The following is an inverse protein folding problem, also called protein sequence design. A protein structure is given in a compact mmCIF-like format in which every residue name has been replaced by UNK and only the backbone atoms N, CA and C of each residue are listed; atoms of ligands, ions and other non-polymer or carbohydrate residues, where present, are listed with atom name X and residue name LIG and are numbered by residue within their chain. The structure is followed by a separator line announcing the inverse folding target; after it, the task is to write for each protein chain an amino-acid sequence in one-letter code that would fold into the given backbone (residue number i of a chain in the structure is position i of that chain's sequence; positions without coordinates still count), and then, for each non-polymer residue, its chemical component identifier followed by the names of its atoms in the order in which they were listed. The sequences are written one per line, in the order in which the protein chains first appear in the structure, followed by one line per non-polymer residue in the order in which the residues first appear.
data_IF_971323709786
#
_entry.id   IF_971323709786
#
_cell.length_a   1.000
_cell.length_b   1.000
_cell.length_c   1.000
_cell.angle_alpha   90.00
_cell.angle_beta   90.00
_cell.angle_gamma   90.00
#
_symmetry.space_group_name_H-M   'P 1'
#
loop_
_entity.id
_entity.type
_entity.pdbx_description
1 polymer ?
#
# COMPACT_ATOMS: atom_id res chain seq x y z
N UNK A 1 24.58 7.38 -11.09
CA UNK A 1 23.64 7.80 -11.93
C UNK A 1 23.21 6.25 -12.39
N UNK A 2 23.81 6.23 -13.83
CA UNK A 2 23.33 5.08 -14.84
C UNK A 2 23.23 3.82 -14.27
N UNK A 3 23.90 3.44 -13.09
CA UNK A 3 23.89 2.19 -12.66
C UNK A 3 22.28 2.01 -11.51
N UNK A 4 22.32 2.96 -10.96
CA UNK A 4 20.90 2.70 -10.22
C UNK A 4 19.61 2.89 -11.41
N UNK A 5 19.91 3.40 -12.33
CA UNK A 5 18.69 3.44 -13.53
C UNK A 5 18.69 2.10 -14.16
N UNK A 6 19.86 1.04 -14.69
CA UNK A 6 19.59 -0.14 -15.18
C UNK A 6 19.36 -1.37 -14.06
N UNK A 7 19.89 -1.03 -12.71
CA UNK A 7 18.94 -1.62 -11.77
C UNK A 7 18.03 -1.60 -11.82
N UNK A 8 17.18 -0.75 -11.17
CA UNK A 8 15.73 -0.06 -11.45
C UNK A 8 15.06 -1.06 -12.48
N UNK A 9 15.94 -0.50 -13.88
CA UNK A 9 15.19 -1.69 -15.00
C UNK A 9 15.10 -2.86 -15.41
N UNK A 10 15.82 -3.46 -14.70
CA UNK A 10 16.26 -5.16 -14.50
C UNK A 10 15.58 -5.48 -13.18
N UNK A 11 15.37 -4.93 -12.21
CA UNK A 11 14.18 -5.42 -11.28
C UNK A 11 12.72 -5.11 -12.03
N UNK A 12 12.83 -3.72 -12.34
CA UNK A 12 10.89 -3.67 -12.84
C UNK A 12 10.90 -5.19 -14.36
N UNK A 13 11.68 -5.00 -15.74
CA UNK A 13 11.78 -6.05 -16.21
C UNK A 13 11.06 -7.52 -15.38
N UNK A 14 11.94 -7.76 -14.39
CA UNK A 14 11.58 -8.91 -13.65
C UNK A 14 10.33 -9.21 -13.04
N UNK A 15 9.67 -8.28 -12.99
CA UNK A 15 8.71 -8.25 -12.26
C UNK A 15 7.54 -8.47 -13.04
N UNK A 16 7.61 -7.84 -14.49
CA UNK A 16 6.46 -7.72 -15.56
C UNK A 16 6.89 -9.46 -16.10
N UNK A 17 7.83 -10.03 -16.76
CA UNK A 17 7.92 -10.63 -16.93
C UNK A 17 7.60 -12.14 -16.50
N UNK A 18 7.84 -11.94 -14.84
CA UNK A 18 7.15 -12.68 -14.10
C UNK A 18 5.67 -12.80 -13.63
N UNK A 19 4.71 -14.00 -13.46
CA UNK A 19 3.11 -13.65 -13.43
C UNK A 19 3.22 -13.23 -11.91
N UNK A 20 3.69 -12.96 -11.00
CA UNK A 20 3.57 -12.60 -9.66
C UNK A 20 3.53 -11.18 -9.57
N UNK A 21 3.58 -10.43 -10.13
CA UNK A 21 3.40 -9.18 -10.46
C UNK A 21 2.26 -8.66 -10.81
N UNK A 22 1.21 -9.64 -12.11
CA UNK A 22 0.05 -9.48 -12.30
C UNK A 22 -0.87 -10.21 -11.39
N UNK A 23 -0.61 -11.05 -10.57
CA UNK A 23 -1.16 -11.76 -9.59
C UNK A 23 -1.64 -10.61 -8.51
N UNK A 24 -0.36 -10.00 -7.77
CA UNK A 24 -0.43 -9.14 -7.09
C UNK A 24 -1.49 -7.49 -7.24
N UNK A 25 -1.38 -7.35 -8.18
CA UNK A 25 -2.08 -6.21 -9.00
C UNK A 25 -3.42 -6.99 -9.14
N UNK A 26 -3.64 -8.05 -10.04
CA UNK A 26 -5.46 -8.64 -9.42
C UNK A 26 -5.73 -8.60 -8.37
N UNK A 27 -5.21 -8.98 -7.17
CA UNK A 27 -5.55 -9.50 -5.90
C UNK A 27 -5.93 -7.97 -5.17
N UNK A 28 -4.72 -6.98 -5.61
CA UNK A 28 -4.71 -5.48 -5.17
C UNK A 28 -6.12 -4.59 -5.57
N UNK A 29 -6.03 -5.00 -6.93
CA UNK A 29 -7.29 -3.96 -7.41
C UNK A 29 -8.96 -4.97 -6.67
N UNK A 30 -9.01 -6.39 -6.93
CA UNK A 30 -9.91 -7.34 -6.88
C UNK A 30 -10.99 -6.83 -5.11
N UNK A 31 -9.83 -7.01 -4.14
CA UNK A 31 -9.82 -6.49 -2.49
C UNK A 31 -10.40 -5.09 -2.93
N UNK A 32 -9.88 -3.90 -3.42
CA UNK A 32 -10.34 -2.39 -3.52
C UNK A 32 -11.25 -2.20 -4.34
N UNK A 33 -11.89 -3.39 -5.07
CA UNK A 33 -12.72 -3.13 -6.01
C UNK A 33 -14.45 -3.63 -5.03
N UNK A 34 -14.05 -4.39 -4.13
CA UNK A 34 -14.65 -5.76 -3.32
C UNK A 34 -15.03 -4.70 -2.09
N UNK A 35 -14.40 -3.81 -0.99
CA UNK A 35 -13.81 -2.98 -0.04
C UNK A 35 -15.06 -1.62 -1.18
N UNK A 36 -14.45 -1.27 -1.98
CA UNK A 36 -15.33 0.12 -2.61
C UNK A 36 -16.90 -0.26 -2.67
N UNK A 37 -17.54 -1.14 -2.99
CA UNK A 37 -18.61 -1.79 -3.09
C UNK A 37 -19.30 -2.12 -1.99
N UNK A 38 -18.64 -3.16 -0.88
CA UNK A 38 -18.89 -2.71 0.78
C UNK A 38 -19.06 -1.52 1.12
N UNK A 39 -18.50 -0.83 0.86
CA UNK A 39 -18.76 0.97 1.78
C UNK A 39 -19.95 1.50 0.95
N UNK A 40 -19.95 1.54 -0.34
CA UNK A 40 -21.17 2.08 -1.00
C UNK A 40 -22.59 1.23 -0.43
N UNK A 41 -22.29 0.12 -0.64
CA UNK A 41 -23.41 -0.68 0.01
C UNK A 41 -24.11 -0.57 1.90
N UNK A 42 -23.05 -0.48 2.41
CA UNK A 42 -22.81 0.04 3.93
C UNK A 42 -23.64 1.58 3.60
N UNK A 43 -23.27 2.69 3.23
CA UNK A 43 -23.86 3.89 2.80
C UNK A 43 -25.22 4.02 2.79
N UNK A 44 -25.71 3.46 1.54
CA UNK A 44 -27.04 2.89 1.02
C UNK A 44 -28.12 2.46 2.28
N UNK A 45 -27.36 1.35 2.80
CA UNK A 45 -28.78 0.94 3.73
C UNK A 45 -28.67 1.79 5.01
N UNK A 46 -27.42 2.45 5.20
CA UNK A 46 -27.81 3.72 7.04
C UNK A 46 -28.65 4.50 6.37
N UNK A 47 -28.34 5.03 4.75
CA UNK A 47 -29.40 6.10 4.84
C UNK A 47 -30.73 5.58 4.46
N UNK A 48 -31.04 4.56 3.95
CA UNK A 48 -32.65 3.87 4.08
C UNK A 48 -32.83 3.24 5.43
N UNK A 49 -32.24 2.94 6.29
CA UNK A 49 -32.71 2.62 7.60
C UNK A 49 -33.23 3.95 8.57
N UNK A 50 -32.38 5.28 8.25
CA UNK A 50 -33.04 6.13 8.81
C UNK A 50 -33.80 6.90 8.18
N UNK A 51 -34.28 6.89 6.96
CA UNK A 51 -35.29 7.33 6.53
C UNK A 51 -36.92 6.72 6.65
N UNK A 52 -36.48 5.01 7.00
CA UNK A 52 -37.30 4.51 7.62
C UNK A 52 -38.10 4.77 9.01
N UNK A 53 -36.73 4.97 9.82
CA UNK A 53 -37.18 5.50 11.29
C UNK A 53 -37.92 6.45 11.26
N UNK A 54 -38.05 7.28 10.16
CA UNK A 54 -38.58 8.68 10.47
C UNK A 54 -37.82 9.83 11.28
N UNK A 55 -36.41 9.61 11.26
CA UNK A 55 -35.81 10.48 11.84
C UNK A 55 -34.95 11.24 10.48
N UNK A 56 -34.79 12.66 10.67
CA UNK A 56 -34.59 13.20 9.70
C UNK A 56 -33.22 12.59 9.00
N UNK A 57 -32.82 12.41 7.86
CA UNK A 57 -31.36 12.31 7.21
C UNK A 57 -30.13 12.91 7.75
N UNK A 58 -29.54 12.70 8.54
CA UNK A 58 -28.44 13.47 8.87
C UNK A 58 -27.02 13.62 7.27
N UNK A 59 -26.89 14.58 6.73
CA UNK A 59 -26.57 14.63 5.46
C UNK A 59 -25.45 14.04 5.66
N UNK A 60 -24.90 12.77 5.39
CA UNK A 60 -23.65 12.35 5.35
C UNK A 60 -22.70 12.28 4.19
N UNK A 61 -21.78 13.64 4.20
CA UNK A 61 -20.79 13.47 2.86
C UNK A 61 -20.27 11.92 2.76
N UNK A 62 -20.98 11.44 1.53
CA UNK A 62 -21.01 9.96 1.33
C UNK A 62 -19.89 9.93 0.26
N UNK A 63 -19.34 10.95 -0.53
CA UNK A 63 -18.30 10.97 -1.33
C UNK A 63 -17.38 11.18 -0.21
N UNK A 64 -17.20 11.81 0.74
CA UNK A 64 -16.06 11.97 1.54
C UNK A 64 -15.90 10.21 3.03
N UNK A 65 -16.67 9.81 3.19
CA UNK A 65 -16.83 8.72 4.03
C UNK A 65 -16.62 7.49 3.01
N UNK A 66 -16.92 7.18 1.80
CA UNK A 66 -16.53 6.30 0.82
C UNK A 66 -14.52 6.26 0.58
N UNK A 67 -14.38 7.70 0.15
CA UNK A 67 -13.13 7.90 0.18
C UNK A 67 -11.90 7.57 1.43
N UNK A 68 -12.63 8.19 2.48
CA UNK A 68 -11.84 7.88 3.82
C UNK A 68 -11.73 6.48 4.39
N UNK A 69 -12.96 5.72 4.18
CA UNK A 69 -13.09 4.17 4.33
C UNK A 69 -12.20 3.25 3.38
N UNK A 70 -12.30 3.62 1.57
CA UNK A 70 -10.97 2.74 1.07
C UNK A 70 -9.54 3.08 1.23
N UNK A 71 -9.22 4.54 1.98
CA UNK A 71 -7.58 4.73 2.23
C UNK A 71 -7.61 3.89 3.81
N UNK A 72 -8.62 3.54 4.44
CA UNK A 72 -8.42 2.73 5.86
C UNK A 72 -8.00 1.29 5.52
N UNK A 73 -8.57 0.97 4.43
CA UNK A 73 -9.12 -0.39 4.00
C UNK A 73 -7.66 -0.68 2.83
N UNK A 74 -7.44 0.49 2.39
CA UNK A 74 -6.00 0.31 1.43
C UNK A 74 -4.69 0.33 2.36
N UNK A 75 -4.65 0.69 3.33
CA UNK A 75 -3.76 0.74 4.80
C UNK A 75 -3.46 -0.77 5.52
N UNK A 76 -5.08 -1.34 5.55
CA UNK A 76 -4.66 -2.81 6.12
C UNK A 76 -4.16 -3.86 4.69
N UNK A 77 -4.88 -3.50 3.14
CA UNK A 77 -4.00 -4.36 2.53
C UNK A 77 -2.66 -4.36 2.14
N UNK A 78 -2.33 -2.91 2.09
CA UNK A 78 -0.47 -3.04 2.61
C UNK A 78 0.08 -3.50 3.23
N UNK A 79 -0.40 -3.89 4.90
CA UNK A 79 0.65 -4.63 5.63
C UNK A 79 0.48 -6.22 5.40
N UNK A 80 0.17 -6.63 4.45
CA UNK A 80 0.03 -7.89 3.56
C UNK A 80 0.94 -7.80 2.53
N UNK A 81 0.74 -6.90 1.45
CA UNK A 81 1.25 -6.84 0.87
C UNK A 81 2.66 -6.23 0.51
N UNK A 82 3.01 -5.35 1.68
CA UNK A 82 4.49 -4.71 1.35
C UNK A 82 5.53 -5.96 1.78
N UNK A 83 5.34 -6.23 3.03
CA UNK A 83 6.04 -7.39 3.39
C UNK A 83 6.44 -8.80 2.14
N UNK A 84 5.42 -9.15 1.47
CA UNK A 84 5.57 -10.09 0.35
C UNK A 84 6.26 -9.36 -0.60
N UNK A 85 5.92 -7.85 -1.04
CA UNK A 85 7.05 -7.51 -2.17
C UNK A 85 8.20 -7.45 -1.72
N UNK A 86 8.96 -7.27 -0.31
CA UNK A 86 9.72 -7.02 0.51
C UNK A 86 10.81 -8.20 0.89
N UNK A 87 9.71 -9.24 0.94
CA UNK A 87 10.97 -10.59 1.68
C UNK A 87 11.71 -10.95 0.84
N UNK A 88 11.81 -10.87 -0.56
CA UNK A 88 13.23 -11.43 -1.42
C UNK A 88 14.17 -10.75 -1.38
N UNK A 89 13.99 -9.35 -1.82
CA UNK A 89 14.86 -8.19 -2.02
C UNK A 89 16.17 -8.88 -1.78
N UNK A 90 16.90 -9.10 -1.02
CA UNK A 90 17.64 -9.15 -0.45
C UNK A 90 17.95 -10.98 0.20
N UNK A 91 17.20 -11.93 1.10
CA UNK A 91 17.29 -12.28 1.69
C UNK A 91 17.47 -13.35 0.82
N UNK A 92 16.92 -14.10 -0.52
CA UNK A 92 16.62 -14.21 -1.87
C UNK A 92 18.25 -14.96 -2.13
N UNK A 93 18.97 -13.65 -2.41
CA UNK A 93 19.92 -13.24 -2.96
C UNK A 93 21.43 -14.06 -1.83
N UNK A 94 21.13 -13.61 -0.74
CA UNK A 94 21.33 -14.27 0.28
C UNK A 94 22.15 -15.69 0.29
N UNK A 95 20.60 -16.16 0.31
CA UNK A 95 20.01 -17.96 0.42
C UNK A 95 21.14 -18.59 -0.56
N UNK A 96 21.27 -17.69 -1.61
CA UNK A 96 21.64 -18.36 -2.80
C UNK A 96 23.07 -18.17 -3.32
N UNK A 97 23.67 -17.61 -2.29
CA UNK A 97 25.38 -16.93 -2.41
C UNK A 97 25.51 -15.93 -3.67
N UNK A 98 24.26 -15.51 -3.90
CA UNK A 98 25.00 -14.51 -5.33
C UNK A 98 25.33 -13.32 -4.54
N UNK A 99 24.55 -12.73 -3.48
CA UNK A 99 25.38 -11.70 -2.87
C UNK A 99 26.80 -11.26 -3.07
N UNK A 100 27.32 -12.36 -2.85
CA UNK A 100 29.06 -12.13 -3.19
C UNK A 100 29.05 -11.61 -4.75
N UNK A 101 28.41 -12.35 -5.54
CA UNK A 101 28.76 -11.96 -7.20
C UNK A 101 28.60 -10.24 -7.18
N UNK A 102 27.35 -9.75 -6.32
CA UNK A 102 27.03 -8.66 -6.58
C UNK A 102 28.42 -7.43 -5.67
N UNK A 103 28.92 -8.07 -4.57
CA UNK A 103 29.43 -7.21 -4.41
C UNK A 103 31.22 -7.20 -4.90
N UNK A 104 31.23 -8.51 -5.84
CA UNK A 104 32.38 -8.30 -6.83
C UNK A 104 32.46 -7.04 -7.97
N UNK A 105 31.40 -6.72 -8.07
CA UNK A 105 30.98 -6.14 -9.12
C UNK A 105 31.07 -4.69 -8.90
N UNK A 106 32.12 -3.94 -9.66
CA UNK A 106 32.45 -2.19 -9.66
C UNK A 106 31.43 -1.36 -9.43
N UNK A 107 30.06 -1.62 -8.31
CA UNK A 107 28.92 -1.26 -8.51
C UNK A 107 29.00 -0.61 -6.29
N UNK A 108 28.81 0.02 -6.48
CA UNK A 108 28.48 0.78 -5.09
C UNK A 108 27.04 0.22 -4.07
N UNK A 109 26.94 -0.89 -2.70
CA UNK A 109 26.37 -1.08 -2.34
C UNK A 109 24.90 -0.82 -2.41
N UNK A 110 25.00 0.87 -1.90
CA UNK A 110 23.88 1.77 -2.18
C UNK A 110 23.41 1.78 -3.01
N UNK A 111 23.95 2.24 -4.29
CA UNK A 111 23.40 2.18 -5.41
C UNK A 111 22.56 0.59 -5.65
N UNK A 112 22.92 -0.46 -5.49
CA UNK A 112 22.09 -1.41 -5.93
C UNK A 112 21.03 -1.44 -4.60
N UNK A 113 20.84 -0.85 -3.28
CA UNK A 113 19.91 -0.61 -2.43
C UNK A 113 19.11 0.13 -3.21
N UNK A 114 19.26 1.61 -3.75
CA UNK A 114 18.43 2.61 -3.75
C UNK A 114 17.94 1.58 -5.53
N UNK A 115 18.14 1.24 -6.12
CA UNK A 115 17.99 1.01 -7.64
C UNK A 115 16.80 -0.46 -7.52
N UNK A 116 16.83 -1.01 -6.56
CA UNK A 116 15.78 -2.38 -5.71
C UNK A 116 14.89 -1.54 -5.35
N UNK A 117 15.07 -0.30 -4.40
CA UNK A 117 13.95 -0.08 -3.38
C UNK A 117 13.13 0.89 -4.61
N UNK A 118 13.35 1.73 -5.59
CA UNK A 118 12.77 2.41 -6.65
C UNK A 118 12.25 1.46 -7.29
N UNK A 119 12.60 0.30 -7.84
CA UNK A 119 12.00 -0.59 -8.54
C UNK A 119 10.58 -0.81 -7.88
N UNK A 120 10.55 -1.41 -5.93
CA UNK A 120 9.36 -1.54 -5.04
C UNK A 120 8.61 -0.48 -5.70
N UNK A 121 8.67 1.02 -5.23
CA UNK A 121 8.50 2.16 -5.00
C UNK A 121 7.57 2.50 -6.01
N UNK A 122 7.99 2.47 -7.69
CA UNK A 122 7.71 2.13 -9.00
C UNK A 122 6.59 1.26 -8.90
N UNK A 123 6.82 -0.22 -8.46
CA UNK A 123 5.65 -0.65 -8.60
C UNK A 123 4.20 -0.43 -8.08
N UNK A 124 4.19 -0.07 -6.51
CA UNK A 124 3.47 0.69 -5.56
C UNK A 124 2.77 1.75 -6.30
N UNK A 125 3.72 2.38 -7.33
CA UNK A 125 3.00 3.48 -7.87
C UNK A 125 2.08 3.40 -8.23
N UNK A 126 2.11 1.96 -9.82
CA UNK A 126 1.25 1.57 -10.36
C UNK A 126 0.28 1.16 -9.97
N UNK A 127 -0.01 0.24 -8.48
CA UNK A 127 -0.51 -0.07 -7.93
C UNK A 127 -1.77 1.18 -7.62
N UNK A 128 -1.33 1.74 -7.31
CA UNK A 128 -2.32 3.27 -6.62
C UNK A 128 -2.67 4.21 -8.28
N UNK A 129 -1.93 3.52 -9.08
CA UNK A 129 -2.58 4.36 -9.96
C UNK A 129 -3.77 3.76 -10.79
N UNK A 130 -3.27 2.09 -11.09
CA UNK A 130 -4.44 1.36 -11.27
C UNK A 130 -5.75 1.56 -10.41
N UNK A 131 -5.62 1.76 -9.07
CA UNK A 131 -6.45 1.87 -7.99
C UNK A 131 -7.88 3.16 -8.08
N UNK A 132 -6.71 4.16 -9.15
CA UNK A 132 -7.74 5.11 -9.66
C UNK A 132 -8.77 5.27 -10.55
N UNK A 133 -8.59 3.53 -10.94
CA UNK A 133 -9.99 3.85 -11.65
C UNK A 133 -11.40 3.26 -10.93
N UNK A 134 -10.68 3.09 -9.38
CA UNK A 134 -11.75 2.25 -8.76
C UNK A 134 -12.58 4.10 -8.04
N UNK A 135 -11.74 4.41 -7.92
CA UNK A 135 -12.57 6.30 -8.12
C UNK A 135 -12.77 7.10 -8.77
N UNK A 136 -12.17 6.88 -9.92
CA UNK A 136 -12.92 7.40 -11.13
C UNK A 136 -14.77 6.81 -11.73
N UNK A 137 -14.88 5.59 -10.46
CA UNK A 137 -16.52 5.65 -10.79
C UNK A 137 -17.58 6.38 -10.07
N UNK A 138 -16.55 6.65 -8.36
CA UNK A 138 -17.02 7.71 -7.87
C UNK A 138 -17.40 9.40 -8.38
N UNK A 139 -16.75 9.81 -9.46
CA UNK A 139 -16.87 10.96 -9.96
C UNK A 139 -17.99 10.72 -10.99
N UNK A 140 -18.21 9.53 -11.79
CA UNK A 140 -19.90 9.43 -12.42
C UNK A 140 -20.54 9.64 -11.85
N UNK A 141 -21.15 9.10 -10.53
CA UNK A 141 -22.61 9.34 -9.93
C UNK A 141 -22.17 10.85 -9.08
N UNK A 142 -21.38 10.90 -8.33
CA UNK A 142 -21.31 12.06 -7.40
C UNK A 142 -20.28 13.24 -8.08
N UNK A 143 -19.92 14.18 -7.54
CA UNK A 143 -18.96 15.38 -7.83
C UNK A 143 -17.71 15.71 -6.61
N UNK A 144 -17.21 14.76 -6.14
CA UNK A 144 -16.18 14.25 -5.00
C UNK A 144 -15.52 15.45 -4.94
N UNK A 145 -15.04 16.37 -4.11
CA UNK A 145 -13.80 17.55 -4.16
C UNK A 145 -12.41 16.19 -4.53
N UNK A 146 -11.47 17.19 -5.74
CA UNK A 146 -10.26 16.11 -6.40
C UNK A 146 -9.47 16.71 -4.93
N UNK A 147 -9.39 17.44 -3.94
CA UNK A 147 -8.44 17.70 -3.56
C UNK A 147 -8.08 17.06 -2.00
N UNK A 148 -8.97 16.83 -1.33
CA UNK A 148 -8.48 15.40 -0.39
C UNK A 148 -8.31 14.21 -1.05
N UNK A 149 -8.84 13.79 -2.32
CA UNK A 149 -8.38 12.04 -2.78
C UNK A 149 -7.01 12.36 -3.40
N UNK A 150 -6.11 13.96 -3.84
CA UNK A 150 -5.16 13.59 -4.05
C UNK A 150 -3.87 13.48 -3.10
N UNK A 151 -4.52 14.46 -1.60
CA UNK A 151 -3.95 14.60 -0.52
C UNK A 151 -3.30 12.72 -0.14
N UNK A 152 -4.44 12.29 -0.06
CA UNK A 152 -5.16 10.97 0.65
C UNK A 152 -3.98 10.03 0.31
N UNK A 153 -4.29 10.15 -1.08
CA UNK A 153 -3.53 9.06 -2.35
C UNK A 153 -1.62 9.90 -2.17
N UNK A 154 -1.46 10.69 -2.20
CA UNK A 154 -0.02 11.24 -1.54
C UNK A 154 0.10 10.75 -0.33
N UNK A 155 -0.53 10.76 0.82
CA UNK A 155 -0.38 10.08 1.64
C UNK A 155 -0.18 8.76 2.10
N UNK A 156 -1.30 7.80 1.42
CA UNK A 156 -0.92 6.51 1.67
C UNK A 156 0.05 5.98 0.72
N UNK A 157 0.86 6.98 -0.78
CA UNK A 157 1.84 6.45 -1.12
C UNK A 157 3.00 6.61 -0.26
N UNK A 158 3.54 7.99 0.16
CA UNK A 158 4.48 7.85 0.75
C UNK A 158 4.39 6.99 2.11
N UNK A 159 3.06 6.41 2.77
CA UNK A 159 2.91 5.68 3.95
C UNK A 159 3.38 3.99 3.45
N UNK A 160 3.58 3.60 2.34
CA UNK A 160 3.88 2.46 1.59
C UNK A 160 5.31 2.74 0.99
N UNK A 161 5.60 3.46 0.77
CA UNK A 161 6.87 3.82 0.22
C UNK A 161 7.69 3.67 1.93
N UNK A 162 7.09 4.20 2.77
CA UNK A 162 8.06 3.88 4.48
C UNK A 162 8.39 2.71 4.66
N UNK A 163 6.80 1.92 4.18
CA UNK A 163 6.67 0.32 4.90
C UNK A 163 7.76 -0.21 3.76
N UNK A 164 7.60 -0.07 2.83
CA UNK A 164 8.49 -0.58 1.75
C UNK A 164 10.48 -0.46 2.02
N UNK A 165 10.66 0.90 2.66
CA UNK A 165 11.75 0.92 3.11
C UNK A 165 12.34 0.15 4.32
N UNK A 166 11.37 -0.32 5.62
CA UNK A 166 11.41 -1.05 6.54
C UNK A 166 11.58 -2.62 5.85
N UNK A 167 10.87 -2.95 4.95
CA UNK A 167 10.75 -4.09 5.18
C UNK A 167 11.65 -4.24 4.35
N UNK A 168 12.20 -3.43 3.03
CA UNK A 168 14.08 -3.42 2.75
C UNK A 168 15.01 -4.00 3.30
N UNK A 169 15.35 -3.11 4.49
CA UNK A 169 15.62 -2.93 5.24
C UNK A 169 15.78 -4.48 6.33
N UNK A 170 14.54 -4.45 6.97
CA UNK A 170 14.83 -6.35 7.17
C UNK A 170 15.01 -7.57 6.51
N UNK A 171 14.66 -7.29 5.22
CA UNK A 171 15.56 -8.09 4.01
C UNK A 171 16.77 -8.05 3.67
N UNK A 172 17.60 -7.31 4.37
CA UNK A 172 18.98 -7.11 4.78
C UNK A 172 19.54 -8.02 5.91
N UNK A 173 18.67 -8.17 6.56
CA UNK A 173 19.21 -8.80 7.99
C UNK A 173 19.11 -10.17 8.07
N UNK A 174 18.83 -10.54 7.66
CA UNK A 174 17.89 -11.95 7.38
C UNK A 174 18.36 -13.11 5.67
N UNK A 175 18.90 -14.31 6.16
CA UNK A 175 18.71 -14.60 4.60
C UNK A 175 17.45 -15.73 4.58
N UNK A 176 16.45 -15.84 5.28
CA UNK A 176 15.35 -16.44 5.69
C UNK A 176 14.11 -15.46 4.94
N UNK A 177 13.46 -15.96 3.90
CA UNK A 177 12.26 -14.99 3.18
C UNK A 177 10.75 -15.09 4.39
N UNK A 178 10.86 -15.89 4.55
CA UNK A 178 9.59 -16.37 5.76
C UNK A 178 9.81 -15.34 7.12
N UNK A 179 10.75 -15.36 7.42
CA UNK A 179 11.21 -14.31 8.93
C UNK A 179 11.45 -12.61 8.57
N UNK A 180 11.79 -12.72 7.53
CA UNK A 180 11.71 -11.28 6.96
C UNK A 180 10.34 -11.14 6.54
N UNK A 181 9.20 -11.86 5.82
CA UNK A 181 8.30 -11.46 5.79
C UNK A 181 7.54 -11.17 7.86
N UNK A 182 7.80 -11.96 8.10
CA UNK A 182 6.73 -11.98 9.66
C UNK A 182 7.36 -11.34 10.35
N UNK A 183 8.61 -10.43 10.50
CA UNK A 183 9.42 -9.50 10.81
C UNK A 183 8.96 -7.85 10.63
N UNK A 184 8.46 -8.33 8.94
CA UNK A 184 7.79 -7.28 8.17
C UNK A 184 6.56 -6.73 8.78
N UNK A 185 6.06 -8.04 9.15
CA UNK A 185 4.98 -7.76 8.72
C UNK A 185 4.50 -7.57 10.67
N UNK A 186 5.21 -8.15 11.62
CA UNK A 186 4.96 -7.72 12.83
C UNK A 186 5.26 -6.46 12.88
N UNK A 187 6.54 -5.69 12.48
CA UNK A 187 6.99 -4.14 13.10
C UNK A 187 5.65 -3.20 11.97
N UNK A 188 5.32 -3.72 10.61
CA UNK A 188 4.13 -2.66 10.33
C UNK A 188 2.65 -2.50 10.94
N UNK A 189 2.19 -3.78 11.26
CA UNK A 189 1.63 -4.02 12.10
C UNK A 189 1.73 -3.51 13.75
N UNK A 190 2.38 -3.03 14.26
CA UNK A 190 2.79 -2.18 15.36
C UNK A 190 2.54 -1.11 14.85
N UNK A 191 2.89 -0.51 14.41
CA UNK A 191 3.12 1.09 13.19
C UNK A 191 1.82 1.32 13.17
N UNK A 192 1.28 0.57 12.34
CA UNK A 192 -0.65 0.44 12.22
C UNK A 192 -1.31 0.46 13.24
N UNK A 193 -1.04 0.10 14.53
CA UNK A 193 -1.80 -0.29 15.70
C UNK A 193 -1.83 0.90 16.34
N UNK A 194 -0.19 1.57 16.68
CA UNK A 194 0.48 2.85 16.86
C UNK A 194 -0.66 4.46 16.08
N UNK A 195 -1.16 4.39 14.87
CA UNK A 195 -1.89 5.38 14.39
C UNK A 195 -3.03 4.83 14.66
N UNK A 196 -3.77 3.96 14.50
CA UNK A 196 -5.17 3.81 14.51
C UNK A 196 -5.56 3.92 16.48
N UNK A 197 -4.63 3.55 17.51
CA UNK A 197 -4.92 4.29 18.61
C UNK A 197 -4.20 5.52 18.93
N UNK A 198 -3.64 6.07 18.45
CA UNK A 198 -3.51 7.68 18.01
C UNK A 198 -4.57 8.59 17.36
N UNK A 199 -5.72 7.91 16.98
CA UNK A 199 -6.53 8.64 16.09
C UNK A 199 -7.68 8.18 16.74
N UNK A 200 -8.02 7.30 17.75
CA UNK A 200 -9.02 7.28 18.93
C UNK A 200 -9.10 7.44 19.97
N UNK A 201 -7.77 7.68 20.09
CA UNK A 201 -7.37 8.99 21.57
C UNK A 201 -7.44 10.52 21.44
N UNK A 202 -7.14 11.21 20.27
CA UNK A 202 -7.41 12.60 19.71
C UNK A 202 -9.31 12.81 19.74
N UNK A 203 -9.91 11.33 19.21
CA UNK A 203 -11.16 11.62 18.83
C UNK A 203 -11.84 11.72 19.99
N UNK A 204 -11.48 11.14 21.30
CA UNK A 204 -12.11 11.32 22.97
C UNK A 204 -11.77 12.58 23.28
N UNK A 205 -10.60 13.26 23.39
CA UNK A 205 -9.88 14.90 23.68
C UNK A 205 -10.87 16.09 23.32
N UNK A 206 -11.99 15.54 21.82
CA UNK A 206 -12.70 16.75 21.15
C UNK A 206 -13.80 16.53 21.88
N UNK A 207 -14.50 15.50 22.54
CA UNK A 207 -16.10 15.46 22.98
C UNK A 207 -15.80 16.03 24.44
N UNK A 208 -14.40 16.50 24.97
CA UNK A 208 -15.06 17.19 26.26
C UNK A 208 -14.10 18.80 26.09
#
# INVERSE_FOLDING_TARGET
MQNILAIWQREMRSYFVSPIAYVVLTVFLFLSGLFFFGNLTEVVQYTMTQAQMGQGVQPIDVPAYVIQSLFRTTSVILLFLVPMLTMGLFSEEKKRGTIELLLTTPIGNFQVLLGKYFARVTFLLILFLSSGATISALFVYSRPDWKPILVGYLGMFLYGAALLALGLFISTLTENQIVAVVITFGASLVLWLISVFSSSAVGATKDV
#
